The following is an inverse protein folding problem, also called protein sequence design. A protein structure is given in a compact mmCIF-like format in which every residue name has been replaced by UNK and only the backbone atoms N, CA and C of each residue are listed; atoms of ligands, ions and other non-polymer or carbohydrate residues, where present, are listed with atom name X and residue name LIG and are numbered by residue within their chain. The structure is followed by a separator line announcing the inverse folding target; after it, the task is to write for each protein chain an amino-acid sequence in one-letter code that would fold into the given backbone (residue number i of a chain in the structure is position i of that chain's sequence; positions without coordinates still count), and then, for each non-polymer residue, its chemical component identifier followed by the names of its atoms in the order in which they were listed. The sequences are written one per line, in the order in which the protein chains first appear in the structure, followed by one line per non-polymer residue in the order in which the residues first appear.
data_IF_861728656983
#
_entry.id   IF_861728656983
#
_cell.length_a   1.000
_cell.length_b   1.000
_cell.length_c   1.000
_cell.angle_alpha   90.00
_cell.angle_beta   90.00
_cell.angle_gamma   90.00
#
_symmetry.space_group_name_H-M   'P 1'
#
loop_
_entity.id
_entity.type
_entity.pdbx_description
1 polymer ?
#
# COMPACT_ATOMS: atom_id res chain seq x y z
N UNK A 1 -6.40 6.92 -5.98
CA UNK A 1 -5.15 5.99 -6.48
C UNK A 1 -5.66 4.97 -7.24
N UNK A 2 -6.86 4.46 -7.57
CA UNK A 2 -7.66 3.87 -8.78
C UNK A 2 -7.64 3.97 -10.05
N UNK A 3 -7.53 5.75 -9.96
CA UNK A 3 -8.02 6.59 -11.83
C UNK A 3 -6.42 6.73 -11.74
N UNK A 4 -6.63 7.06 -13.33
CA UNK A 4 -5.08 7.28 -13.86
C UNK A 4 -5.24 8.50 -14.21
N UNK A 5 -4.21 9.18 -14.69
CA UNK A 5 -3.51 10.84 -15.04
C UNK A 5 -4.72 10.71 -16.41
N UNK A 6 -5.34 9.97 -16.99
CA UNK A 6 -6.04 10.16 -18.36
C UNK A 6 -7.93 10.57 -17.42
N UNK A 7 -7.89 9.70 -16.63
CA UNK A 7 -8.70 10.11 -16.32
C UNK A 7 -9.55 11.12 -15.17
N UNK A 8 -8.30 11.68 -14.63
CA UNK A 8 -8.49 12.94 -13.71
C UNK A 8 -8.22 14.08 -15.02
N UNK A 9 -7.90 14.02 -15.79
CA UNK A 9 -7.84 14.85 -16.88
C UNK A 9 -9.54 14.78 -17.70
N UNK A 10 -9.54 14.15 -17.73
CA UNK A 10 -11.02 13.99 -18.01
C UNK A 10 -12.67 14.52 -17.35
N UNK A 11 -12.17 14.28 -15.82
CA UNK A 11 -13.23 14.83 -15.02
C UNK A 11 -12.72 16.28 -14.86
N UNK A 12 -11.39 17.12 -15.20
CA UNK A 12 -11.18 18.35 -15.03
C UNK A 12 -11.64 19.05 -16.35
N UNK A 13 -12.03 18.42 -17.38
CA UNK A 13 -12.46 18.70 -18.93
C UNK A 13 -14.22 18.72 -19.21
N UNK A 14 -14.97 17.62 -18.38
CA UNK A 14 -16.33 17.74 -18.12
C UNK A 14 -17.31 19.01 -17.41
N UNK A 15 -16.39 20.36 -17.55
CA UNK A 15 -17.10 21.39 -16.87
C UNK A 15 -17.20 22.63 -18.32
N UNK A 16 -16.77 21.72 -19.04
CA UNK A 16 -16.52 22.66 -20.60
C UNK A 16 -16.00 24.00 -20.68
N UNK A 17 -15.08 24.29 -19.51
CA UNK A 17 -13.80 25.08 -19.62
C UNK A 17 -14.27 26.98 -19.00
N UNK A 18 -15.34 26.83 -18.64
CA UNK A 18 -15.64 28.40 -17.95
C UNK A 18 -15.67 27.86 -16.16
N UNK A 19 -15.83 26.64 -15.73
CA UNK A 19 -15.46 26.40 -14.32
C UNK A 19 -14.52 24.89 -13.98
N UNK A 20 -13.67 25.27 -13.53
CA UNK A 20 -12.87 23.96 -12.94
C UNK A 20 -13.38 23.62 -11.55
N UNK A 21 -13.61 21.98 -11.88
CA UNK A 21 -14.14 21.49 -10.67
C UNK A 21 -13.16 21.80 -9.36
N UNK A 22 -13.58 21.90 -7.92
CA UNK A 22 -13.08 21.23 -7.20
C UNK A 22 -12.32 19.52 -6.73
N UNK A 23 -11.25 19.29 -6.65
CA UNK A 23 -10.66 18.53 -6.97
C UNK A 23 -10.43 17.58 -5.46
N UNK A 24 -11.04 17.00 -4.91
CA UNK A 24 -10.40 16.04 -3.84
C UNK A 24 -9.47 14.66 -4.09
N UNK A 25 -8.56 14.62 -3.72
CA UNK A 25 -7.89 13.37 -4.09
C UNK A 25 -7.59 12.75 -2.31
N UNK A 26 -7.57 11.77 -2.26
CA UNK A 26 -7.77 11.19 -1.06
C UNK A 26 -6.76 9.37 -1.22
N UNK A 27 -5.75 9.03 -0.60
CA UNK A 27 -5.01 7.78 -0.76
C UNK A 27 -4.79 7.39 0.86
N UNK A 28 -5.10 6.15 1.03
CA UNK A 28 -4.53 5.47 2.01
C UNK A 28 -3.06 5.02 2.08
N UNK A 29 -1.99 5.67 1.11
CA UNK A 29 -0.48 5.58 1.22
C UNK A 29 -0.39 6.26 1.55
N UNK A 30 0.76 6.68 2.53
CA UNK A 30 1.18 7.47 3.14
C UNK A 30 1.60 8.06 1.86
N UNK A 31 2.07 9.30 1.34
CA UNK A 31 3.16 9.54 0.52
C UNK A 31 4.26 10.97 1.60
N UNK A 32 5.55 10.75 1.40
CA UNK A 32 6.05 11.34 2.14
C UNK A 32 6.36 12.97 1.82
N UNK A 33 6.57 13.50 2.77
CA UNK A 33 6.16 15.14 3.12
C UNK A 33 6.73 15.59 1.90
N UNK A 34 8.02 15.25 1.89
CA UNK A 34 9.18 15.95 0.55
C UNK A 34 8.78 15.73 -0.48
N UNK A 35 8.05 14.25 -0.45
CA UNK A 35 7.99 14.06 -1.94
C UNK A 35 6.08 14.83 -2.49
N UNK A 36 5.68 14.80 -1.76
CA UNK A 36 4.21 15.40 -1.62
C UNK A 36 4.55 17.28 -2.23
N UNK A 37 5.34 17.59 -1.38
CA UNK A 37 6.21 19.17 -1.64
C UNK A 37 6.07 19.41 -2.94
N UNK A 38 7.29 18.39 -3.86
CA UNK A 38 7.77 18.56 -4.83
C UNK A 38 6.92 18.19 -6.10
N UNK A 39 6.36 16.98 -5.70
CA UNK A 39 5.17 16.35 -7.11
C UNK A 39 4.25 17.11 -7.08
N UNK A 40 3.66 17.63 -6.02
CA UNK A 40 2.23 17.68 -5.72
C UNK A 40 2.05 19.24 -4.91
N UNK A 41 2.98 20.21 -5.67
CA UNK A 41 3.32 21.80 -4.90
C UNK A 41 2.18 22.91 -5.51
N UNK A 42 0.89 22.14 -6.30
CA UNK A 42 0.35 23.30 -6.40
C UNK A 42 -1.15 22.41 -5.96
N UNK A 43 -0.82 21.92 -4.66
CA UNK A 43 -2.16 21.00 -4.02
C UNK A 43 -1.75 21.07 -2.88
N UNK A 44 -2.97 21.77 -2.28
CA UNK A 44 -3.40 21.86 -0.46
C UNK A 44 -3.26 20.57 0.05
N UNK A 45 -2.73 20.13 0.78
CA UNK A 45 -1.98 18.78 1.34
C UNK A 45 -2.86 18.68 2.98
N UNK A 46 -3.50 18.02 3.05
CA UNK A 46 -4.12 17.71 4.92
C UNK A 46 -3.50 16.16 4.92
N UNK A 47 -3.07 16.07 5.82
CA UNK A 47 -2.80 14.75 6.25
C UNK A 47 -3.10 14.05 7.97
N UNK A 48 -3.62 13.02 7.85
CA UNK A 48 -4.85 12.48 8.84
C UNK A 48 -3.43 11.51 9.40
N UNK A 49 -3.22 12.24 10.76
CA UNK A 49 -1.67 11.28 10.89
C UNK A 49 -2.29 11.00 12.59
N UNK A 50 -3.23 10.96 12.56
CA UNK A 50 -3.90 10.08 13.89
C UNK A 50 -5.20 9.03 13.71
N UNK A 51 -4.91 8.11 14.80
CA UNK A 51 -5.15 7.06 14.73
C UNK A 51 -6.86 6.85 15.47
N UNK A 52 -7.99 6.32 14.33
CA UNK A 52 -9.14 6.39 15.02
C UNK A 52 -9.15 5.70 16.28
N UNK A 53 -10.61 6.75 16.96
CA UNK A 53 -10.92 6.08 18.34
C UNK A 53 -10.91 4.94 18.69
N UNK A 54 -10.23 4.51 19.76
CA UNK A 54 -10.15 2.74 19.87
C UNK A 54 -9.31 1.81 19.27
N UNK A 55 -8.64 2.04 18.32
CA UNK A 55 -7.48 1.28 17.90
C UNK A 55 -6.58 1.15 18.44
N UNK A 56 -5.93 -0.29 18.16
CA UNK A 56 -5.02 -0.63 19.20
C UNK A 56 -3.97 -0.81 17.74
N UNK A 57 -2.34 -0.99 18.39
CA UNK A 57 -1.21 -1.19 17.36
C UNK A 57 -1.53 -2.62 17.16
N UNK A 58 -0.97 -2.62 15.66
CA UNK A 58 -1.23 -4.14 15.09
C UNK A 58 0.29 -5.10 15.77
N UNK A 59 0.26 -5.81 16.46
CA UNK A 59 1.42 -6.56 16.33
C UNK A 59 1.63 -7.67 15.42
N UNK A 60 3.12 -7.14 14.95
CA UNK A 60 3.80 -7.52 13.43
C UNK A 60 4.99 -8.54 13.91
N UNK A 61 4.80 -10.02 13.45
CA UNK A 61 5.79 -11.02 13.55
C UNK A 61 6.32 -11.33 11.98
N UNK A 62 7.51 -11.20 11.95
CA UNK A 62 7.91 -12.04 10.68
C UNK A 62 8.68 -13.66 11.31
N UNK A 63 8.05 -14.60 10.37
CA UNK A 63 8.48 -15.74 10.95
C UNK A 63 8.77 -16.68 9.18
N UNK A 64 9.75 -17.60 9.40
CA UNK A 64 9.72 -18.28 8.26
C UNK A 64 8.80 -19.84 7.96
N UNK A 65 8.67 -19.78 6.81
CA UNK A 65 7.68 -20.93 6.22
C UNK A 65 7.69 -22.18 7.27
N UNK A 66 9.19 -22.54 7.34
CA UNK A 66 9.58 -23.66 7.87
C UNK A 66 8.36 -24.06 9.63
N UNK A 67 8.43 -22.58 9.46
CA UNK A 67 7.35 -22.91 11.03
C UNK A 67 5.90 -23.05 10.56
N UNK A 68 5.31 -22.70 9.62
CA UNK A 68 3.70 -22.94 9.04
C UNK A 68 3.30 -23.88 10.11
N UNK A 69 3.47 -25.09 10.30
CA UNK A 69 2.93 -26.13 10.98
C UNK A 69 2.29 -24.94 12.57
N UNK A 70 3.28 -24.29 13.29
CA UNK A 70 3.10 -23.36 14.64
C UNK A 70 1.96 -22.38 14.22
N UNK A 71 2.15 -21.66 12.96
CA UNK A 71 1.11 -20.47 12.78
C UNK A 71 -0.38 -21.59 12.48
N UNK A 72 -0.53 -22.61 11.63
CA UNK A 72 -1.70 -22.87 11.78
C UNK A 72 -1.81 -23.36 12.73
N UNK A 73 -1.41 -23.94 13.92
CA UNK A 73 -1.99 -24.23 15.02
C UNK A 73 -2.50 -22.56 15.74
N UNK A 74 -1.64 -21.48 15.58
CA UNK A 74 -2.36 -20.42 16.53
C UNK A 74 -3.30 -19.77 16.16
N UNK A 75 -3.16 -20.46 15.04
CA UNK A 75 -4.32 -19.65 14.07
C UNK A 75 -5.59 -20.26 14.23
N UNK A 76 -5.69 -21.54 14.74
CA UNK A 76 -6.57 -22.76 15.37
C UNK A 76 -7.58 -22.01 16.69
N UNK A 77 -6.06 -21.41 17.84
CA UNK A 77 -6.82 -20.64 18.91
C UNK A 77 -7.53 -19.38 18.72
N UNK A 78 -7.38 -18.86 17.66
CA UNK A 78 -7.96 -17.51 17.97
C UNK A 78 -8.82 -17.49 17.27
N UNK A 79 -9.00 -19.06 16.17
CA UNK A 79 -10.49 -19.12 16.01
C UNK A 79 -12.06 -19.59 17.12
N UNK A 80 -11.10 -20.55 18.00
CA UNK A 80 -11.91 -20.86 19.20
C UNK A 80 -12.55 -19.63 19.56
N UNK A 81 -11.85 -18.41 19.81
CA UNK A 81 -11.54 -17.21 20.61
C UNK A 81 -13.37 -16.27 19.68
N UNK A 82 -13.68 -17.06 18.44
CA UNK A 82 -14.39 -16.19 17.58
C UNK A 82 -13.87 -15.26 16.81
N UNK A 83 -12.80 -15.34 16.48
CA UNK A 83 -11.86 -14.44 15.62
C UNK A 83 -11.69 -15.16 14.33
N UNK A 84 -11.51 -14.06 13.51
CA UNK A 84 -11.20 -14.59 12.06
C UNK A 84 -9.75 -13.75 11.41
N UNK A 85 -9.49 -14.25 10.22
CA UNK A 85 -8.27 -14.79 10.20
C UNK A 85 -8.34 -14.79 8.25
N UNK A 86 -7.82 -13.42 7.79
CA UNK A 86 -6.89 -12.87 6.46
C UNK A 86 -5.73 -14.28 6.57
N UNK A 87 -5.91 -14.99 5.53
CA UNK A 87 -4.29 -15.32 4.68
C UNK A 87 -4.44 -15.42 3.40
N UNK A 88 -3.23 -14.23 2.92
CA UNK A 88 -2.90 -13.69 1.94
C UNK A 88 -1.66 -14.60 1.21
N UNK A 89 -2.15 -15.10 -0.21
CA UNK A 89 -0.66 -15.52 -0.64
C UNK A 89 -0.59 -14.77 -1.96
N UNK A 90 0.83 -14.51 -2.21
CA UNK A 90 1.12 -13.40 -2.99
C UNK A 90 0.75 -14.08 -4.39
N UNK A 91 0.46 -12.29 -6.04
CA UNK A 91 0.63 -12.59 -6.71
C UNK A 91 1.98 -13.24 -7.26
N UNK A 92 2.68 -13.96 -8.08
CA UNK A 92 3.67 -14.33 -8.53
C UNK A 92 3.56 -13.54 -9.93
N UNK A 93 4.08 -13.04 -10.72
CA UNK A 93 3.99 -12.15 -11.61
C UNK A 93 3.73 -12.54 -12.98
N UNK A 94 4.60 -13.75 -13.08
CA UNK A 94 4.42 -15.04 -14.20
C UNK A 94 3.65 -15.35 -14.89
N UNK A 95 2.49 -15.95 -13.67
CA UNK A 95 0.99 -16.43 -14.57
C UNK A 95 0.21 -16.43 -13.25
N UNK A 96 -0.40 -15.72 -13.18
CA UNK A 96 -1.87 -15.99 -12.80
C UNK A 96 -2.92 -17.04 -12.44
N UNK A 97 -2.44 -18.49 -13.30
CA UNK A 97 -2.57 -19.42 -13.39
C UNK A 97 -2.21 -20.21 -11.80
N UNK A 98 -0.81 -20.20 -11.86
CA UNK A 98 -0.01 -20.39 -10.90
C UNK A 98 -0.33 -19.76 -9.16
N UNK A 99 -0.97 -18.38 -9.42
CA UNK A 99 -1.37 -17.56 -8.43
C UNK A 99 -2.54 -18.57 -7.87
N UNK A 100 -3.87 -18.80 -8.87
CA UNK A 100 -4.89 -19.21 -8.63
C UNK A 100 -4.42 -20.80 -7.86
N UNK A 101 -3.23 -21.63 -8.83
CA UNK A 101 -2.89 -22.84 -7.80
C UNK A 101 -2.60 -23.02 -6.69
N UNK A 102 -1.59 -21.98 -6.12
CA UNK A 102 -0.76 -21.37 -4.82
C UNK A 102 -2.12 -21.44 -4.08
N UNK A 103 -3.03 -20.57 -3.94
CA UNK A 103 -4.26 -20.19 -2.88
C UNK A 103 -5.07 -21.32 -3.08
N UNK A 104 -5.40 -21.91 -3.98
CA UNK A 104 -6.02 -23.03 -4.15
C UNK A 104 -5.67 -24.06 -3.37
N UNK A 105 -4.07 -24.72 -2.93
CA UNK A 105 -3.39 -25.39 -2.34
C UNK A 105 -3.64 -25.34 -0.82
N UNK A 106 -3.18 -24.03 -0.69
CA UNK A 106 -3.43 -22.93 0.39
C UNK A 106 -5.05 -23.18 1.02
N UNK A 107 -5.93 -22.91 0.44
CA UNK A 107 -6.97 -23.23 0.97
C UNK A 107 -6.97 -24.79 1.56
N UNK A 108 -7.20 -25.69 0.31
CA UNK A 108 -6.85 -27.35 0.66
C UNK A 108 -6.02 -27.39 1.70
N UNK A 109 -4.69 -27.40 1.91
CA UNK A 109 -4.14 -27.97 3.15
C UNK A 109 -4.42 -27.08 4.23
N UNK A 110 -5.45 -25.91 4.55
CA UNK A 110 -5.95 -25.02 5.88
C UNK A 110 -7.48 -25.66 6.18
N UNK A 111 -8.00 -26.34 4.92
CA UNK A 111 -9.31 -26.77 5.34
C UNK A 111 -8.84 -28.35 5.94
N UNK A 112 -7.99 -28.93 5.66
CA UNK A 112 -7.70 -30.20 6.45
C UNK A 112 -6.81 -30.16 7.52
N UNK A 113 -6.27 -29.08 7.91
CA UNK A 113 -5.75 -28.73 9.15
C UNK A 113 -6.72 -28.00 10.37
N UNK A 114 -7.64 -27.59 9.49
CA UNK A 114 -8.79 -26.66 10.51
C UNK A 114 -10.11 -27.44 10.36
N UNK A 115 -10.15 -28.85 11.01
CA UNK A 115 -11.76 -29.50 10.79
C UNK A 115 -12.68 -28.62 11.30
N UNK A 116 -13.63 -28.77 11.17
CA UNK A 116 -14.88 -27.84 11.68
C UNK A 116 -14.77 -26.44 11.57
N UNK A 117 -13.88 -26.00 10.97
CA UNK A 117 -13.57 -24.86 10.32
C UNK A 117 -14.30 -24.27 8.90
N UNK A 118 -15.07 -23.03 8.38
CA UNK A 118 -15.28 -22.70 7.51
C UNK A 118 -13.99 -22.01 6.93
N UNK A 119 -13.04 -22.79 5.70
CA UNK A 119 -12.55 -21.82 4.94
C UNK A 119 -12.58 -21.59 3.95
N UNK A 120 -12.64 -20.18 3.20
CA UNK A 120 -13.26 -19.69 2.01
C UNK A 120 -12.23 -19.32 0.90
N UNK A 121 -12.01 -19.42 0.15
CA UNK A 121 -11.23 -18.76 -1.47
C UNK A 121 -11.63 -17.72 -1.87
N UNK A 122 -11.03 -16.38 -1.92
CA UNK A 122 -11.38 -15.29 -3.08
C UNK A 122 -9.77 -15.30 -3.51
N UNK A 123 -10.05 -15.32 -5.20
CA UNK A 123 -9.40 -14.49 -6.28
C UNK A 123 -10.00 -13.68 -7.38
N UNK A 124 -8.89 -12.77 -7.90
CA UNK A 124 -9.11 -12.65 -9.26
C UNK A 124 -10.16 -12.81 -9.85
N UNK A 125 -10.24 -14.38 -10.69
CA UNK A 125 -10.89 -14.89 -11.39
C UNK A 125 -12.87 -15.17 -11.21
N UNK A 126 -12.80 -15.16 -10.09
CA UNK A 126 -14.26 -15.32 -9.55
C UNK A 126 -14.90 -14.17 -10.15
N UNK A 127 -16.11 -14.42 -10.54
CA UNK A 127 -17.29 -12.99 -10.82
C UNK A 127 -17.44 -12.59 -9.52
N UNK A 128 -17.77 -10.94 -9.93
CA UNK A 128 -18.17 -10.26 -8.92
C UNK A 128 -18.98 -10.62 -7.98
N UNK A 129 -20.58 -11.48 -8.09
CA UNK A 129 -21.52 -12.15 -7.74
C UNK A 129 -20.75 -13.05 -6.25
N UNK A 130 -19.79 -13.58 -6.64
CA UNK A 130 -19.31 -14.97 -6.33
C UNK A 130 -18.36 -14.14 -5.30
N UNK A 131 -17.68 -13.47 -5.28
CA UNK A 131 -17.07 -12.35 -4.59
C UNK A 131 -17.49 -11.74 -3.11
N UNK A 132 -18.64 -11.24 -3.74
CA UNK A 132 -19.88 -10.95 -3.19
C UNK A 132 -20.45 -11.68 -1.89
N UNK A 133 -20.31 -13.35 -2.23
CA UNK A 133 -21.02 -14.15 -1.81
C UNK A 133 -19.94 -14.54 -0.59
N UNK A 134 -18.95 -14.80 -1.38
CA UNK A 134 -17.79 -14.90 0.02
C UNK A 134 -17.87 -13.93 0.79
N UNK A 135 -17.13 -12.67 0.62
CA UNK A 135 -17.06 -11.87 1.53
C UNK A 135 -18.39 -11.76 2.53
N UNK A 136 -19.74 -11.75 2.26
CA UNK A 136 -20.87 -11.90 2.97
C UNK A 136 -20.70 -12.83 3.74
N UNK A 137 -20.93 -13.94 3.60
CA UNK A 137 -20.55 -15.46 4.95
C UNK A 137 -19.15 -14.95 5.55
N UNK A 138 -18.05 -14.16 5.53
CA UNK A 138 -16.99 -13.93 6.23
C UNK A 138 -17.15 -13.06 6.73
N UNK A 139 -18.08 -11.76 6.27
CA UNK A 139 -18.21 -10.67 7.17
C UNK A 139 -19.63 -10.99 8.25
N UNK A 140 -20.41 -12.02 8.28
CA UNK A 140 -21.31 -12.59 9.21
C UNK A 140 -20.19 -13.53 10.48
N UNK A 141 -19.43 -13.69 10.07
CA UNK A 141 -18.67 -14.60 10.61
C UNK A 141 -18.67 -16.05 10.98
N UNK A 142 -19.35 -16.76 9.71
CA UNK A 142 -19.68 -17.75 9.22
C UNK A 142 -18.23 -18.61 8.73
N UNK A 143 -17.37 -17.92 7.85
CA UNK A 143 -15.70 -18.33 7.77
C UNK A 143 -14.71 -17.86 9.09
N UNK A 144 -14.43 -18.95 9.78
CA UNK A 144 -12.97 -18.27 10.59
C UNK A 144 -11.94 -18.10 10.05
N UNK A 145 -11.30 -18.65 8.55
CA UNK A 145 -10.20 -17.83 7.72
C UNK A 145 -10.44 -17.57 5.77
N UNK A 146 -10.01 -16.69 5.58
CA UNK A 146 -10.33 -15.86 4.39
C UNK A 146 -9.09 -16.67 3.26
N UNK A 147 -8.42 -17.16 2.84
CA UNK A 147 -7.59 -17.85 1.76
C UNK A 147 -7.47 -16.74 0.50
N UNK A 148 -6.85 -15.66 0.40
CA UNK A 148 -6.81 -14.87 -0.95
C UNK A 148 -5.77 -14.49 -1.44
N UNK A 149 -5.77 -14.19 -2.50
CA UNK A 149 -4.59 -13.78 -3.63
C UNK A 149 -4.58 -12.22 -3.27
N UNK A 150 -3.88 -10.95 -3.53
CA UNK A 150 -3.57 -9.96 -3.11
C UNK A 150 -5.11 -9.30 -3.22
N UNK A 151 -6.04 -9.44 -3.75
CA UNK A 151 -7.23 -8.79 -4.03
C UNK A 151 -8.19 -8.56 -2.89
N UNK A 152 -7.75 -8.39 -1.56
CA UNK A 152 -8.90 -8.35 -0.41
C UNK A 152 -9.16 -6.48 -0.89
N UNK A 153 -10.49 -6.39 -1.53
CA UNK A 153 -10.81 -5.17 -2.00
C UNK A 153 -10.88 -4.03 -0.86
N UNK A 154 -10.71 -3.06 -1.40
CA UNK A 154 -10.59 -2.19 -0.78
C UNK A 154 -12.25 -1.70 -0.48
N UNK A 155 -12.70 -1.52 1.00
CA UNK A 155 -14.21 -1.37 1.60
C UNK A 155 -15.18 -2.03 2.26
N UNK A 156 -14.02 -3.44 2.59
CA UNK A 156 -14.69 -4.38 3.37
C UNK A 156 -14.27 -4.51 4.74
N UNK A 157 -15.05 -3.89 5.80
CA UNK A 157 -14.83 -3.56 7.11
C UNK A 157 -15.19 -5.31 7.97
N UNK A 158 -14.38 -5.84 8.60
CA UNK A 158 -14.29 -6.93 9.08
C UNK A 158 -14.12 -6.77 10.70
N UNK A 159 -14.85 -6.36 11.65
CA UNK A 159 -14.59 -6.20 12.72
C UNK A 159 -13.60 -6.77 13.60
N UNK A 160 -14.59 -8.72 13.27
CA UNK A 160 -13.90 -9.83 13.95
C UNK A 160 -12.55 -10.60 13.24
N UNK A 161 -12.12 -10.23 12.08
CA UNK A 161 -10.63 -10.41 11.38
C UNK A 161 -9.79 -9.41 12.30
N UNK A 162 -8.97 -10.29 13.03
CA UNK A 162 -7.96 -10.02 13.75
C UNK A 162 -6.36 -9.99 13.73
N UNK A 163 -6.50 -11.50 12.68
CA UNK A 163 -5.34 -11.99 12.71
C UNK A 163 -5.27 -11.56 10.68
N UNK A 164 -3.61 -11.66 10.73
CA UNK A 164 -3.19 -11.10 8.96
C UNK A 164 -2.23 -12.06 9.10
N UNK A 165 -2.22 -13.33 7.83
CA UNK A 165 -1.16 -14.08 7.67
C UNK A 165 -0.92 -13.59 6.26
N UNK A 166 0.23 -12.93 6.43
CA UNK A 166 1.07 -12.80 4.55
C UNK A 166 2.13 -14.29 3.90
N UNK A 167 2.25 -14.73 3.10
CA UNK A 167 2.82 -15.74 2.15
C UNK A 167 3.64 -14.93 1.80
N UNK A 168 5.08 -15.67 1.72
CA UNK A 168 6.08 -15.41 0.93
C UNK A 168 6.32 -13.44 1.16
N UNK A 169 6.00 -13.17 2.17
CA UNK A 169 5.99 -11.67 2.82
C UNK A 169 7.25 -10.72 1.66
N UNK A 170 8.56 -11.51 1.81
CA UNK A 170 9.68 -11.02 1.04
C UNK A 170 9.39 -10.43 -0.25
N UNK A 171 8.33 -11.24 -1.13
CA UNK A 171 7.93 -10.57 -2.47
C UNK A 171 7.21 -9.39 -2.29
N UNK A 172 6.32 -8.97 -1.48
CA UNK A 172 5.79 -7.56 -1.34
C UNK A 172 6.49 -6.41 -1.31
N UNK A 173 6.09 -5.43 -2.02
CA UNK A 173 6.61 -3.96 -1.49
C UNK A 173 5.93 -3.61 -0.26
N UNK A 174 6.66 -2.93 0.48
CA UNK A 174 6.70 -2.35 1.80
C UNK A 174 5.52 -1.53 2.31
N UNK A 175 4.66 -0.85 0.66
CA UNK A 175 3.20 -0.08 1.02
C UNK A 175 2.35 -0.65 0.89
N UNK A 176 2.31 -2.17 -0.11
CA UNK A 176 1.22 -3.11 -0.14
C UNK A 176 1.65 -4.13 1.20
N UNK A 177 2.05 -4.61 1.83
CA UNK A 177 2.01 -4.80 3.15
C UNK A 177 1.51 -4.05 4.42
N UNK A 178 2.35 -2.70 4.17
CA UNK A 178 1.21 -1.74 5.20
C UNK A 178 -0.65 -1.71 4.71
N UNK A 179 -0.83 -1.72 3.29
CA UNK A 179 -2.38 -1.74 2.99
C UNK A 179 -3.08 -3.00 3.81
N UNK A 180 -2.43 -4.33 3.82
CA UNK A 180 -2.58 -5.61 4.14
C UNK A 180 -2.98 -5.50 5.30
N UNK A 181 -1.75 -5.45 5.98
CA UNK A 181 -1.61 -5.23 7.63
C UNK A 181 -2.69 -4.42 8.14
N UNK A 182 -3.08 -3.10 7.50
CA UNK A 182 -4.16 -2.47 8.18
C UNK A 182 -5.89 -2.73 7.64
N UNK A 183 -5.53 -3.93 7.08
CA UNK A 183 -6.93 -4.63 6.89
C UNK A 183 -7.94 -5.43 8.66
N UNK A 184 -6.66 -5.66 9.02
CA UNK A 184 -6.91 -6.35 10.38
C UNK A 184 -6.69 -5.02 11.31
N UNK A 185 -7.20 -5.00 12.72
CA UNK A 185 -7.34 -4.12 14.40
C UNK A 185 -8.53 -3.12 13.74
N UNK A 186 -9.52 -3.38 13.05
CA UNK A 186 -10.72 -2.64 13.15
C UNK A 186 -11.73 -2.64 14.20
N UNK A 187 -11.71 -3.60 14.74
CA UNK A 187 -12.08 -4.34 16.34
C UNK A 187 -11.70 -3.63 17.90
N UNK A 188 -11.71 -4.22 19.07
CA UNK A 188 -11.67 -3.92 20.03
C UNK A 188 -10.22 -4.95 20.45
N UNK A 189 -10.46 -6.07 19.35
CA UNK A 189 -9.93 -7.14 20.10
C UNK A 189 -7.99 -6.69 19.93
N UNK A 190 -7.21 -7.32 20.19
CA UNK A 190 -5.76 -7.14 19.78
C UNK A 190 -5.54 -7.97 18.68
N UNK A 191 -4.59 -7.27 17.56
CA UNK A 191 -4.72 -7.82 16.45
C UNK A 191 -3.00 -7.83 16.33
N UNK A 192 -3.01 -9.05 15.19
CA UNK A 192 -1.89 -9.32 14.89
C UNK A 192 -1.20 -9.27 13.16
N UNK A 193 -0.07 -9.29 12.81
CA UNK A 193 -0.07 -9.47 11.65
C UNK A 193 1.02 -10.45 11.33
N UNK A 194 1.11 -11.67 10.50
CA UNK A 194 2.52 -12.29 10.96
C UNK A 194 2.49 -12.38 8.64
N UNK A 195 4.08 -11.78 9.15
CA UNK A 195 4.79 -12.35 7.80
C UNK A 195 5.64 -13.59 7.84
N UNK A 196 5.21 -14.22 6.70
CA UNK A 196 5.59 -15.73 6.45
C UNK A 196 6.90 -15.32 5.16
N UNK A 197 7.87 -15.81 4.90
CA UNK A 197 9.31 -15.72 4.54
C UNK A 197 9.70 -17.19 4.26
N UNK A 198 9.57 -17.10 2.93
CA UNK A 198 10.69 -18.18 2.03
C UNK A 198 12.25 -18.14 2.32
N UNK A 199 13.10 -18.38 2.76
CA UNK A 199 14.73 -18.12 2.62
C UNK A 199 14.53 -18.91 0.70
N UNK A 200 15.68 -18.23 0.25
CA UNK A 200 15.68 -19.11 -1.15
C UNK A 200 17.17 -20.63 -0.72
N UNK A 201 17.38 -21.57 -1.61
CA UNK A 201 17.59 -22.72 -1.13
C UNK A 201 18.94 -22.48 -0.78
N UNK A 202 19.18 -22.83 0.53
CA UNK A 202 20.63 -22.68 1.34
C UNK A 202 21.13 -21.62 1.05
N UNK A 203 20.11 -20.14 1.13
CA UNK A 203 20.09 -19.38 1.49
C UNK A 203 19.52 -18.19 2.27
N UNK A 204 19.96 -16.73 2.05
CA UNK A 204 19.55 -15.66 3.37
C UNK A 204 18.60 -15.25 2.79
N UNK A 205 17.73 -14.41 2.98
CA UNK A 205 16.77 -13.00 2.43
C UNK A 205 17.92 -12.14 1.75
N UNK A 206 17.33 -11.64 1.21
CA UNK A 206 18.34 -10.50 0.49
C UNK A 206 18.36 -8.91 1.10
N UNK A 207 19.12 -8.21 0.91
CA UNK A 207 18.96 -6.97 1.59
C UNK A 207 17.82 -6.14 2.01
N UNK A 208 17.31 -5.94 0.83
CA UNK A 208 16.28 -5.16 0.04
C UNK A 208 14.85 -5.59 1.53
N UNK A 209 14.40 -7.19 1.04
CA UNK A 209 14.07 -7.93 1.65
C UNK A 209 13.89 -8.11 2.87
N UNK A 210 15.15 -8.35 3.60
CA UNK A 210 15.03 -7.95 5.32
C UNK A 210 14.74 -6.92 5.77
N UNK A 211 14.78 -5.78 4.93
CA UNK A 211 14.90 -4.22 5.23
C UNK A 211 12.81 -4.15 5.79
N UNK A 212 13.03 -4.34 4.40
CA UNK A 212 11.57 -4.31 4.12
C UNK A 212 10.73 -4.86 5.03
N UNK A 213 10.76 -6.44 5.70
CA UNK A 213 9.95 -6.89 6.83
C UNK A 213 10.91 -6.38 8.07
N UNK A 214 11.61 -6.02 8.24
CA UNK A 214 12.22 -5.44 9.94
C UNK A 214 11.38 -4.34 10.07
N UNK A 215 11.38 -2.94 8.69
CA UNK A 215 10.24 -2.00 8.70
C UNK A 215 8.86 -2.05 9.73
N UNK A 216 8.50 -3.19 8.89
CA UNK A 216 6.79 -3.60 9.50
C UNK A 216 6.65 -3.67 10.42
N UNK A 217 7.97 -4.72 11.37
CA UNK A 217 8.10 -4.80 12.67
C UNK A 217 8.06 -3.85 13.71
N UNK A 218 8.90 -2.70 13.21
CA UNK A 218 9.42 -1.79 13.85
C UNK A 218 8.59 -0.65 14.14
N UNK A 219 7.61 -0.15 13.48
CA UNK A 219 6.90 0.63 13.24
C UNK A 219 5.33 0.28 12.53
N UNK A 220 4.07 1.10 13.53
CA UNK A 220 2.95 1.23 13.02
C UNK A 220 2.56 2.20 12.12
N UNK A 221 3.67 3.19 12.18
CA UNK A 221 3.15 4.76 11.53
C UNK A 221 3.42 4.27 10.12
N UNK A 222 2.17 4.49 9.32
CA UNK A 222 2.51 4.70 7.48
C UNK A 222 3.49 5.42 6.83
N UNK A 223 3.85 6.85 7.89
CA UNK A 223 4.49 7.94 6.95
C UNK A 223 6.08 7.67 7.22
N UNK A 224 6.01 7.15 8.33
CA UNK A 224 7.33 6.27 8.70
C UNK A 224 7.81 5.24 7.44
N UNK A 225 6.68 4.30 7.24
CA UNK A 225 7.26 3.20 6.28
C UNK A 225 7.02 3.76 5.16
N UNK A 226 6.22 4.88 4.50
CA UNK A 226 6.39 5.40 3.21
C UNK A 226 7.79 5.88 3.25
N UNK A 227 8.32 6.67 4.23
CA UNK A 227 9.81 7.00 4.45
C UNK A 227 10.86 6.19 4.40
N UNK A 228 10.63 4.74 4.63
CA UNK A 228 11.27 3.97 4.45
C UNK A 228 11.52 3.00 3.32
N UNK A 229 10.63 3.39 2.56
CA UNK A 229 10.20 2.50 1.21
C UNK A 229 10.89 3.15 0.22
N UNK A 230 10.64 4.93 0.22
CA UNK A 230 11.65 5.78 -0.02
C UNK A 230 13.02 5.27 -0.25
N UNK A 231 13.31 5.35 0.72
CA UNK A 231 14.89 4.99 1.18
C UNK A 231 15.29 3.64 0.61
N UNK A 232 14.40 2.46 1.16
CA UNK A 232 15.24 1.29 0.49
C UNK A 232 15.31 1.17 -0.83
N UNK A 233 13.79 1.91 -1.67
CA UNK A 233 14.00 1.84 -3.53
C UNK A 233 14.78 2.83 -3.93
N UNK A 234 15.18 3.85 -3.29
CA UNK A 234 16.28 4.78 -3.67
C UNK A 234 14.85 5.77 -4.39
N UNK A 235 15.07 7.03 -4.84
CA UNK A 235 14.51 8.49 -4.91
C UNK A 235 14.48 8.11 -6.60
N UNK A 236 14.98 7.54 -7.21
CA UNK A 236 14.89 7.26 -8.97
C UNK A 236 13.81 5.95 -9.53
N UNK A 237 13.84 4.98 -8.77
CA UNK A 237 12.88 4.07 -8.75
C UNK A 237 11.48 4.57 -8.01
N UNK A 238 11.45 5.45 -7.41
CA UNK A 238 9.99 5.72 -6.66
C UNK A 238 9.49 6.82 -7.24
N UNK A 239 10.48 7.83 -8.42
CA UNK A 239 10.14 8.83 -9.26
C UNK A 239 9.62 8.15 -10.41
N UNK A 240 9.54 7.15 -10.62
CA UNK A 240 8.95 6.45 -11.95
C UNK A 240 9.33 6.83 -13.13
N UNK A 241 10.78 7.10 -13.22
CA UNK A 241 11.65 7.52 -13.72
C UNK A 241 11.66 6.85 -15.43
N UNK A 242 11.18 5.87 -15.19
CA UNK A 242 10.50 5.13 -16.51
C UNK A 242 9.55 5.50 -16.68
N UNK A 243 8.49 5.82 -16.17
CA UNK A 243 7.19 6.47 -16.43
C UNK A 243 6.92 7.52 -17.26
N UNK A 244 7.80 8.76 -16.93
CA UNK A 244 7.72 10.02 -16.93
C UNK A 244 8.82 10.85 -17.85
N UNK A 245 9.76 9.54 -18.15
CA UNK A 245 11.09 10.34 -18.83
C UNK A 245 11.52 11.86 -18.18
N UNK A 246 12.64 11.40 -17.93
CA UNK A 246 13.45 12.24 -16.98
C UNK A 246 13.35 13.17 -15.65
N UNK A 247 14.15 13.34 -14.64
CA UNK A 247 14.54 13.93 -13.70
C UNK A 247 14.13 15.44 -13.83
N UNK A 248 12.69 15.80 -13.05
CA UNK A 248 12.14 17.26 -12.97
C UNK A 248 13.63 18.15 -12.16
N UNK A 249 14.26 17.38 -11.86
CA UNK A 249 15.20 18.32 -10.85
C UNK A 249 16.61 17.88 -11.49
N UNK A 250 17.36 18.76 -11.80
CA UNK A 250 18.69 18.59 -12.59
C UNK A 250 19.97 18.78 -11.77
N UNK A 251 19.61 19.13 -10.13
CA UNK A 251 21.03 19.26 -9.32
C UNK A 251 20.40 19.09 -8.36
N UNK A 252 19.39 19.39 -7.74
CA UNK A 252 18.75 19.05 -6.52
C UNK A 252 18.41 17.23 -6.21
N UNK A 253 18.88 17.01 -5.08
CA UNK A 253 18.33 15.75 -4.68
C UNK A 253 17.47 15.62 -3.75
N UNK A 254 16.17 15.18 -3.68
CA UNK A 254 15.12 15.19 -2.43
C UNK A 254 15.70 14.97 -1.80
N UNK A 255 16.11 13.25 -1.60
CA UNK A 255 16.92 13.14 -0.21
C UNK A 255 17.91 13.46 0.63
N UNK A 256 18.95 14.69 -0.14
CA UNK A 256 19.53 15.64 0.52
C UNK A 256 19.11 16.64 0.85
N UNK A 257 18.57 17.04 -0.19
CA UNK A 257 18.31 18.25 -0.31
C UNK A 257 16.39 18.53 -0.03
N UNK A 258 15.79 17.93 0.90
CA UNK A 258 14.86 17.79 1.44
C UNK A 258 14.14 19.11 2.26
N UNK A 259 15.56 19.17 3.17
CA UNK A 259 15.58 20.85 3.89
C UNK A 259 15.10 22.18 3.82
N UNK A 260 15.46 22.14 2.03
CA UNK A 260 14.93 23.11 1.18
C UNK A 260 13.98 23.34 0.72
N UNK A 261 13.06 22.69 0.60
CA UNK A 261 11.92 22.27 0.17
C UNK A 261 10.94 23.75 0.97
N UNK A 262 10.65 23.86 1.76
CA UNK A 262 9.80 25.00 2.12
C UNK A 262 10.42 26.48 2.19
N UNK A 263 11.92 26.50 2.36
CA UNK A 263 12.38 27.81 1.36
C UNK A 263 11.80 27.98 0.38
N UNK A 264 11.96 26.70 -0.88
CA UNK A 264 11.85 26.91 -1.82
C UNK A 264 10.73 27.62 -2.26
N UNK A 265 9.37 26.85 -1.70
CA UNK A 265 8.08 27.23 -1.65
C UNK A 265 7.60 28.61 -1.14
N UNK A 266 8.59 29.55 -0.34
CA UNK A 266 8.60 30.80 0.52
C UNK A 266 9.23 31.82 -0.88
N UNK A 267 10.06 31.10 -1.28
CA UNK A 267 11.12 31.87 -2.36
C UNK A 267 10.33 32.03 -4.36
N UNK A 268 9.37 30.73 -3.93
CA UNK A 268 8.18 30.78 -5.54
C UNK A 268 7.44 32.02 -5.50
N UNK A 269 6.57 31.77 -4.35
CA UNK A 269 5.15 32.72 -4.26
C UNK A 269 5.95 34.07 -4.12
N UNK A 270 7.14 34.23 -3.19
CA UNK A 270 7.93 35.60 -3.61
C UNK A 270 8.19 36.24 -5.25
N UNK A 271 8.62 35.35 -5.48
CA UNK A 271 9.10 35.47 -6.93
C UNK A 271 8.66 35.57 -7.98
N UNK A 272 7.05 35.12 -7.66
CA UNK A 272 6.08 35.45 -8.64
C UNK A 272 5.16 36.31 -8.55
N UNK A 273 5.11 36.89 -6.75
CA UNK A 273 4.39 38.15 -6.44
C UNK A 273 5.39 39.82 -7.16
N UNK A 274 6.67 39.56 -6.80
CA UNK A 274 7.30 41.10 -6.48
C UNK A 274 8.28 40.53 -8.36
N UNK A 275 8.87 39.36 -9.01
CA UNK A 275 9.63 39.24 -10.19
C UNK A 275 8.66 38.22 -10.83
N UNK A 276 7.73 39.15 -11.76
CA UNK A 276 6.85 38.16 -12.59
C UNK A 276 7.91 37.52 -13.87
N UNK A 277 8.36 38.24 -14.46
CA UNK A 277 9.26 37.84 -15.86
C UNK A 277 10.48 36.82 -15.58
N UNK A 278 10.43 37.52 -14.07
CA UNK A 278 12.09 36.37 -14.33
C UNK A 278 11.12 35.15 -13.75
N UNK A 279 10.23 35.01 -13.50
CA UNK A 279 9.54 33.57 -12.75
C UNK A 279 9.51 32.77 -14.20
N UNK A 280 8.41 33.15 -15.23
CA UNK A 280 8.20 32.93 -16.52
C UNK A 280 10.06 32.72 -17.05
N UNK A 281 10.90 33.30 -16.73
CA UNK A 281 11.81 33.08 -17.88
C UNK A 281 12.84 31.95 -16.88
N UNK A 282 12.45 31.59 -15.77
CA UNK A 282 13.24 30.64 -14.83
C UNK A 282 12.37 29.05 -15.29
N UNK A 283 10.94 29.41 -14.97
CA UNK A 283 9.92 28.05 -16.16
C UNK A 283 10.34 27.70 -17.58
N UNK A 284 10.81 28.95 -18.23
CA UNK A 284 11.00 28.22 -19.69
C UNK A 284 12.25 27.94 -19.75
N UNK A 285 13.55 28.30 -19.07
CA UNK A 285 14.56 27.64 -18.88
C UNK A 285 14.74 26.19 -18.28
N UNK A 286 13.86 25.97 -17.20
CA UNK A 286 14.09 24.49 -16.78
C UNK A 286 13.40 23.48 -17.01
N UNK A 287 11.76 24.37 -17.60
CA UNK A 287 10.87 23.04 -18.08
C UNK A 287 10.60 23.13 -19.44
N UNK A 288 11.04 24.17 -20.33
CA UNK A 288 10.67 24.27 -21.42
C UNK A 288 9.77 23.92 -22.29
N UNK A 289 9.76 22.39 -23.65
CA UNK A 289 8.38 22.22 -23.88
C UNK A 289 8.04 21.05 -22.94
N UNK A 290 8.52 20.74 -21.79
CA UNK A 290 7.97 19.98 -20.35
C UNK A 290 6.62 20.66 -19.63
N UNK A 291 6.37 21.76 -19.77
CA UNK A 291 5.64 22.71 -18.96
C UNK A 291 3.96 21.99 -19.14
N UNK A 292 4.13 21.67 -20.26
CA UNK A 292 2.43 20.51 -20.69
C UNK A 292 2.32 19.86 -19.31
N UNK A 293 3.20 18.99 -19.00
CA UNK A 293 3.43 17.89 -18.45
C UNK A 293 3.10 18.02 -16.42
N UNK A 294 2.99 19.83 -16.21
CA UNK A 294 2.67 20.55 -15.20
C UNK A 294 0.99 20.62 -14.87
N UNK A 295 0.45 20.55 -16.37
CA UNK A 295 -1.37 20.76 -16.45
C UNK A 295 -1.93 19.24 -15.79
N UNK A 296 -1.34 18.14 -16.01
CA UNK A 296 -1.56 16.69 -15.48
C UNK A 296 -1.29 16.69 -13.92
#
# INVERSE_FOLDING_TARGET
HRFGVAQRLALRGKTGGALEPHLLMMTATPIPRTLAMSYYADLDVSTIDELPPGRTPIVTKVVSDARRAEVVARIRGQIDEGRQVYWVCPLIEESEALDLSNATATHAELSQALPGVLVGLLHSRMSPAEKKAVMSLFEQGQMGVLVSTTVIEVGVDVPNASLMVIEHAERFGLSQLHQLRGRVGRGAAASACVLMYSPPEGGRLGETARERLKAMVETNDGFEIARRDLEIRGPGEFLGARQSGAPLLRFADLATDGHLLDWAREAAQAMLDQHPREAEQHLARWLGSKAEYLKA
#
